data_IF_290538994156
#
_entry.id   IF_290538994156
#
_cell.length_a   1.000
_cell.length_b   1.000
_cell.length_c   1.000
_cell.angle_alpha   90.00
_cell.angle_beta   90.00
_cell.angle_gamma   90.00
#
_symmetry.space_group_name_H-M   'P 1'
#
loop_
_entity.id
_entity.type
_entity.pdbx_description
1 polymer ?
#
# COMPACT_ATOMS: atom_id res chain seq x y z
N UNK A 1 9.75 21.78 12.21
CA UNK A 1 9.79 22.81 11.00
C UNK A 1 10.15 21.77 9.36
N UNK A 2 11.82 21.84 9.93
CA UNK A 2 12.73 20.98 9.42
C UNK A 2 12.80 19.80 8.71
N UNK A 3 12.80 18.82 10.38
CA UNK A 3 12.56 17.79 10.47
C UNK A 3 11.38 17.40 9.82
N UNK A 4 9.94 17.55 9.95
CA UNK A 4 8.73 17.11 9.37
C UNK A 4 8.41 17.52 7.99
N UNK A 5 9.29 18.49 7.57
CA UNK A 5 9.44 18.87 6.08
C UNK A 5 10.25 16.96 5.46
N UNK A 6 10.99 17.06 5.84
CA UNK A 6 11.98 15.78 5.79
C UNK A 6 11.16 14.47 5.67
N UNK A 7 9.87 14.43 6.42
CA UNK A 7 8.97 13.20 7.02
C UNK A 7 8.39 13.07 6.06
N UNK A 8 7.52 14.49 5.20
CA UNK A 8 7.01 14.87 4.52
C UNK A 8 7.15 14.08 3.09
N UNK A 9 8.82 14.65 2.97
CA UNK A 9 9.51 13.80 1.53
C UNK A 9 9.71 12.30 1.90
N UNK A 10 9.52 11.78 2.74
CA UNK A 10 9.85 10.37 3.02
C UNK A 10 8.95 9.56 3.10
N UNK A 11 7.55 10.44 3.14
CA UNK A 11 6.32 9.36 3.29
C UNK A 11 6.02 9.44 1.32
N UNK A 12 6.14 10.84 0.89
CA UNK A 12 6.07 10.81 -0.58
C UNK A 12 6.60 10.05 -1.34
N UNK A 13 8.26 9.69 -1.11
CA UNK A 13 9.05 8.76 -1.97
C UNK A 13 8.26 6.94 -1.49
N UNK A 14 7.90 6.75 -0.01
CA UNK A 14 7.37 5.46 -0.01
C UNK A 14 6.03 5.25 -0.55
N UNK A 15 4.99 6.09 -0.61
CA UNK A 15 4.03 6.23 -1.70
C UNK A 15 3.99 6.09 -2.89
N UNK A 16 4.95 6.85 -3.82
CA UNK A 16 5.60 6.72 -5.13
C UNK A 16 5.62 5.59 -5.69
N UNK A 17 6.62 4.74 -4.57
CA UNK A 17 7.38 3.85 -4.83
C UNK A 17 6.69 2.43 -4.33
N UNK A 18 5.40 2.61 -3.90
CA UNK A 18 4.13 1.41 -3.29
C UNK A 18 4.21 0.88 -4.10
N UNK A 19 4.08 -0.79 -4.20
CA UNK A 19 3.19 -1.68 -5.68
C UNK A 19 2.22 -2.29 -4.87
N UNK A 20 1.78 -2.40 -3.27
CA UNK A 20 0.60 -2.56 -3.17
C UNK A 20 0.56 -2.24 -1.26
N UNK A 21 1.50 -2.45 -0.53
CA UNK A 21 1.79 -2.24 1.06
C UNK A 21 2.88 -1.50 1.51
N UNK A 22 3.34 -1.01 2.31
CA UNK A 22 4.79 -0.51 2.71
C UNK A 22 5.31 -1.95 3.14
N UNK A 23 6.56 -1.66 2.46
CA UNK A 23 7.53 -2.89 2.76
C UNK A 23 8.60 -2.66 4.52
N UNK A 24 8.58 -3.97 5.24
CA UNK A 24 8.62 -3.46 6.98
C UNK A 24 9.84 -3.01 7.27
N UNK A 25 10.62 -2.68 6.48
CA UNK A 25 11.22 -1.04 6.47
C UNK A 25 10.56 0.13 6.39
N UNK A 26 9.84 0.12 5.64
CA UNK A 26 8.82 1.16 5.23
C UNK A 26 7.79 1.09 6.39
N UNK A 27 8.27 0.31 6.82
CA UNK A 27 6.61 0.05 7.95
C UNK A 27 7.34 0.48 9.60
N UNK A 28 8.72 0.40 9.47
CA UNK A 28 9.27 1.00 10.46
C UNK A 28 9.69 2.29 10.52
N UNK A 29 10.18 2.95 9.35
CA UNK A 29 9.95 3.73 9.09
C UNK A 29 9.14 4.88 9.60
N UNK A 30 7.71 4.56 8.31
CA UNK A 30 6.71 5.64 8.79
C UNK A 30 6.24 5.36 10.45
N UNK A 31 5.65 3.84 10.99
CA UNK A 31 5.73 4.22 12.44
C UNK A 31 6.87 4.99 13.22
N UNK A 32 7.96 5.57 12.89
CA UNK A 32 9.05 6.09 13.70
C UNK A 32 8.38 7.93 13.61
N UNK A 33 7.81 8.14 12.23
CA UNK A 33 7.30 9.35 12.09
C UNK A 33 5.85 9.90 12.67
N UNK A 34 4.96 8.86 12.52
CA UNK A 34 3.96 8.89 13.93
C UNK A 34 4.36 9.24 14.97
N UNK A 35 5.19 8.53 15.83
CA UNK A 35 5.63 8.44 17.14
C UNK A 35 6.60 9.80 17.48
N UNK A 36 7.26 10.67 16.36
CA UNK A 36 8.10 11.28 16.45
C UNK A 36 7.36 12.87 15.76
N UNK A 37 6.80 13.10 15.04
CA UNK A 37 6.58 14.07 14.20
C UNK A 37 5.53 15.20 15.19
N UNK A 38 6.23 16.47 15.20
CA UNK A 38 5.49 17.53 15.91
C UNK A 38 4.13 18.00 15.34
N UNK A 39 4.24 18.19 14.31
CA UNK A 39 2.33 18.06 13.00
C UNK A 39 1.43 16.56 13.20
N UNK A 40 0.96 16.90 13.61
CA UNK A 40 -0.48 16.10 13.41
C UNK A 40 -1.16 15.42 12.35
N UNK A 41 -0.68 16.65 11.66
CA UNK A 41 -1.36 16.39 10.10
C UNK A 41 0.02 15.49 9.46
N UNK A 42 1.03 15.57 9.64
CA UNK A 42 2.10 14.30 9.43
C UNK A 42 1.52 12.84 9.87
N UNK A 43 1.66 12.53 10.98
CA UNK A 43 1.44 11.56 11.64
C UNK A 43 0.24 11.09 10.81
N UNK A 44 -1.03 11.79 10.99
CA UNK A 44 -2.07 11.14 10.21
C UNK A 44 -2.03 10.77 8.69
N UNK A 45 -1.00 11.14 8.02
CA UNK A 45 -0.38 10.57 6.84
C UNK A 45 0.11 9.45 7.00
N UNK A 46 1.06 9.29 7.58
CA UNK A 46 1.95 8.39 7.88
C UNK A 46 1.31 7.01 8.37
N UNK A 47 0.06 7.51 9.35
CA UNK A 47 -0.55 5.97 9.67
C UNK A 47 -1.74 5.48 8.34
N UNK A 48 -2.42 6.70 7.62
CA UNK A 48 -2.92 6.48 7.06
C UNK A 48 -2.11 5.55 6.26
N UNK A 49 -0.85 5.81 5.62
CA UNK A 49 0.01 5.09 4.74
C UNK A 49 0.69 3.61 5.09
N UNK A 50 0.57 3.32 6.47
CA UNK A 50 0.91 2.16 7.03
C UNK A 50 -0.25 0.92 6.69
N UNK A 51 -1.88 1.86 6.48
CA UNK A 51 -3.08 1.05 6.29
C UNK A 51 -3.09 0.61 5.14
N UNK A 52 -2.39 1.21 4.22
CA UNK A 52 -2.93 0.90 3.26
C UNK A 52 -3.07 -0.49 2.16
N UNK A 53 -3.80 -0.54 1.08
CA UNK A 53 -4.05 -2.20 0.82
C UNK A 53 -4.58 -2.00 0.05
N UNK A 54 -3.46 -2.37 -1.36
CA UNK A 54 -4.13 -1.92 -3.04
C UNK A 54 -4.57 -3.47 -3.52
N UNK A 55 -4.09 -4.69 -3.42
CA UNK A 55 -4.46 -6.04 -3.69
C UNK A 55 -5.04 -6.92 -2.54
N UNK A 56 -5.22 -8.00 -2.83
CA UNK A 56 -5.14 -8.68 -1.75
C UNK A 56 -3.81 -8.66 -1.17
N UNK A 57 -4.23 -9.05 0.25
CA UNK A 57 -2.43 -9.32 1.03
C UNK A 57 -2.27 -10.19 0.88
N UNK A 58 -1.20 -11.52 1.61
CA UNK A 58 -0.88 -12.40 1.32
C UNK A 58 -1.71 -13.78 1.25
N UNK A 59 -2.31 -13.99 2.71
CA UNK A 59 -3.77 -14.36 2.83
C UNK A 59 -4.16 -14.64 1.88
N UNK A 60 -5.01 -13.47 1.35
CA UNK A 60 -6.05 -13.47 0.59
C UNK A 60 -5.43 -14.11 -0.84
N UNK A 61 -4.90 -13.81 -0.71
CA UNK A 61 -3.49 -14.07 -2.48
C UNK A 61 -3.35 -15.89 -2.33
N UNK A 62 -3.21 -16.63 -0.90
CA UNK A 62 -3.11 -17.35 -0.89
C UNK A 62 -4.18 -18.40 -1.12
N UNK A 63 -5.43 -17.61 -0.19
CA UNK A 63 -7.15 -18.14 -0.38
C UNK A 63 -7.37 -18.65 -1.76
N UNK A 64 -7.09 -17.03 -2.46
CA UNK A 64 -7.53 -17.19 -4.17
C UNK A 64 -7.18 -18.04 -5.18
N UNK A 65 -5.55 -18.39 -4.19
CA UNK A 65 -4.59 -19.92 -5.22
C UNK A 65 -5.49 -21.05 -4.87
N UNK A 66 -5.59 -21.25 -3.42
CA UNK A 66 -6.59 -22.24 -2.81
C UNK A 66 -8.18 -22.51 -3.85
N UNK A 67 -8.83 -21.35 -4.61
CA UNK A 67 -10.00 -21.56 -5.06
C UNK A 67 -9.68 -22.34 -6.17
N UNK A 68 -8.59 -21.08 -7.10
CA UNK A 68 -8.21 -21.95 -8.28
C UNK A 68 -7.80 -23.13 -8.65
N UNK A 69 -7.25 -23.58 -7.66
CA UNK A 69 -6.68 -24.74 -7.53
C UNK A 69 -7.80 -25.97 -7.28
N UNK A 70 -8.57 -25.74 -6.82
CA UNK A 70 -9.80 -26.73 -6.46
C UNK A 70 -10.50 -26.99 -7.85
N UNK A 71 -10.37 -28.81 -7.70
CA UNK A 71 -11.57 -28.68 -8.95
C UNK A 71 -12.86 -28.95 -8.71
N UNK A 72 -13.45 -28.79 -7.74
CA UNK A 72 -15.11 -28.82 -7.94
C UNK A 72 -15.29 -27.10 -7.54
N UNK A 73 -14.17 -26.46 -7.54
CA UNK A 73 -14.70 -24.55 -7.80
C UNK A 73 -15.21 -24.43 -9.38
N UNK A 74 -16.59 -24.01 -9.65
CA UNK A 74 -17.01 -23.43 -10.55
C UNK A 74 -16.62 -22.67 -11.61
N UNK A 75 -16.54 -22.49 -12.62
CA UNK A 75 -15.44 -22.01 -13.44
C UNK A 75 -15.43 -20.48 -13.38
N UNK A 76 -16.54 -19.76 -12.94
CA UNK A 76 -16.95 -18.84 -12.69
C UNK A 76 -16.61 -18.43 -11.43
N UNK A 77 -16.32 -19.30 -10.77
CA UNK A 77 -15.61 -18.80 -9.04
C UNK A 77 -14.14 -18.69 -9.37
N UNK A 78 -13.50 -19.65 -10.19
CA UNK A 78 -12.49 -19.58 -10.65
C UNK A 78 -11.97 -18.60 -11.26
N UNK A 79 -12.24 -18.12 -12.13
CA UNK A 79 -12.24 -16.21 -12.79
C UNK A 79 -12.32 -15.24 -12.48
N UNK A 80 -13.40 -14.83 -11.15
CA UNK A 80 -13.29 -14.06 -10.32
C UNK A 80 -12.17 -14.60 -9.34
N UNK A 81 -11.35 -15.11 -8.63
CA UNK A 81 -10.75 -15.51 -8.36
C UNK A 81 -9.34 -15.12 -9.04
N UNK A 82 -8.72 -15.43 -9.52
CA UNK A 82 -7.95 -14.98 -10.92
C UNK A 82 -8.05 -13.17 -11.32
N UNK A 83 -9.17 -12.86 -11.40
CA UNK A 83 -9.40 -11.03 -11.13
C UNK A 83 -9.09 -10.58 -10.46
N UNK A 84 -9.35 -11.10 -8.75
CA UNK A 84 -9.21 -10.90 -7.76
C UNK A 84 -7.42 -10.51 -7.45
N UNK A 85 -6.89 -11.85 -7.70
CA UNK A 85 -5.45 -12.12 -7.75
C UNK A 85 -4.76 -11.28 -8.79
N UNK A 86 -5.23 -10.90 -9.36
CA UNK A 86 -4.51 -9.81 -10.72
C UNK A 86 -4.56 -8.58 -10.71
N UNK A 87 -5.51 -8.07 -9.42
CA UNK A 87 -5.89 -6.56 -9.37
C UNK A 87 -5.04 -6.18 -8.34
N UNK A 88 -4.37 -5.55 -9.18
CA UNK A 88 -3.32 -3.86 -8.48
C UNK A 88 -3.98 -2.42 -9.22
N UNK A 89 -4.53 -1.60 -8.48
CA UNK A 89 -5.04 -0.62 -8.28
C UNK A 89 -3.83 0.12 -8.22
N UNK A 90 -2.97 0.96 -8.97
CA UNK A 90 -2.06 1.81 -9.04
C UNK A 90 -2.44 3.42 -8.54
N UNK A 91 -1.89 4.28 -8.25
CA UNK A 91 -1.73 5.43 -8.23
C UNK A 91 -1.32 6.22 -9.88
N UNK A 92 -2.51 7.07 -9.91
CA UNK A 92 -2.53 7.55 -11.29
C UNK A 92 -0.79 8.88 -11.31
N UNK A 93 -0.58 8.45 -12.91
CA UNK A 93 0.42 9.71 -13.26
C UNK A 93 0.49 10.77 -12.60
N UNK A 94 -1.09 11.62 -13.10
CA UNK A 94 -1.43 13.08 -12.07
C UNK A 94 -0.66 13.13 -10.48
N UNK A 95 -1.51 11.60 -9.68
CA UNK A 95 -0.99 11.73 -8.53
C UNK A 95 0.81 11.34 -7.92
N UNK A 96 1.98 10.44 -8.93
CA UNK A 96 2.79 10.10 -8.94
C UNK A 96 3.44 11.24 -8.92
N UNK A 97 3.42 12.14 -10.58
CA UNK A 97 3.93 13.76 -10.91
C UNK A 97 3.81 14.38 -8.96
N UNK A 98 2.97 14.52 -8.24
CA UNK A 98 2.57 15.42 -6.97
C UNK A 98 3.70 15.05 -6.51
N UNK A 99 3.60 13.36 -5.77
CA UNK A 99 4.32 12.90 -4.82
C UNK A 99 5.70 13.38 -5.37
N UNK A 100 5.87 12.93 -6.61
CA UNK A 100 7.63 14.03 -6.56
C UNK A 100 8.40 15.30 -6.86
N UNK A 101 6.97 16.03 -6.50
CA UNK A 101 7.54 17.62 -6.49
C UNK A 101 7.36 18.41 -4.55
N UNK A 102 7.10 16.91 -4.14
CA UNK A 102 7.15 16.94 -2.47
C UNK A 102 8.39 16.59 -1.54
#
# INVERSE_FOLDING_TARGET
MAQDDGDLKTIAGIVAGMNHFPSDAEKATLTAIVDSSERRGVQMIASAVLNIQHAANAEGKETMGQIIAFDGAPANVKALAEVVMGFSHMESVAAKATLADL
#
